data_IF_844492018889
#
_entry.id   IF_844492018889
#
_cell.length_a   1.000
_cell.length_b   1.000
_cell.length_c   1.000
_cell.angle_alpha   90.00
_cell.angle_beta   90.00
_cell.angle_gamma   90.00
#
_symmetry.space_group_name_H-M   'P 1'
#
loop_
_entity.id
_entity.type
_entity.pdbx_description
1 polymer ?
#
# COMPACT_ATOMS: atom_id res chain seq x y z
N UNK A 1 6.42 -9.65 -12.14
CA UNK A 1 5.61 -8.83 -13.05
C UNK A 1 4.47 -8.52 -12.45
N UNK A 2 4.12 -6.95 -11.92
CA UNK A 2 3.18 -6.14 -11.24
C UNK A 2 1.46 -6.74 -12.24
N UNK A 3 0.59 -6.93 -11.36
CA UNK A 3 -1.02 -6.60 -12.07
C UNK A 3 -1.70 -5.83 -11.35
N UNK A 4 -2.47 -4.92 -12.42
CA UNK A 4 -3.66 -4.13 -11.62
C UNK A 4 -4.56 -4.29 -10.67
N UNK A 5 -5.17 -3.70 -9.91
CA UNK A 5 -5.68 -4.56 -9.20
C UNK A 5 -6.97 -5.42 -9.33
N UNK A 6 -7.17 -6.45 -8.66
CA UNK A 6 -7.59 -7.55 -8.47
C UNK A 6 -8.97 -7.62 -8.58
N UNK A 7 -9.45 -7.25 -6.83
CA UNK A 7 -10.50 -7.42 -6.13
C UNK A 7 -11.62 -6.39 -7.12
N UNK A 8 -12.97 -6.60 -6.20
CA UNK A 8 -13.80 -5.84 -7.11
C UNK A 8 -13.74 -4.52 -7.15
N UNK A 9 -13.84 -3.60 -8.25
CA UNK A 9 -13.81 -2.21 -8.04
C UNK A 9 -14.88 -1.53 -8.60
N UNK A 10 -15.59 -0.07 -8.32
CA UNK A 10 -16.95 0.16 -8.93
C UNK A 10 -16.65 0.48 -10.44
N UNK A 11 -17.50 -0.01 -10.97
CA UNK A 11 -17.89 -0.24 -12.53
C UNK A 11 -18.44 1.43 -12.57
N UNK A 12 -17.29 2.64 -13.32
CA UNK A 12 -17.51 3.63 -13.63
C UNK A 12 -17.68 3.92 -15.03
N UNK A 13 -18.85 5.07 -15.66
CA UNK A 13 -18.99 5.02 -17.08
C UNK A 13 -19.22 6.94 -17.19
N UNK A 14 -17.31 6.87 -18.24
CA UNK A 14 -17.18 8.62 -17.96
C UNK A 14 -17.25 8.68 -19.76
N UNK A 15 -17.76 9.47 -20.09
CA UNK A 15 -17.41 9.82 -21.72
C UNK A 15 -18.05 8.47 -22.45
N UNK A 16 -19.18 7.70 -21.89
CA UNK A 16 -18.75 6.27 -23.22
C UNK A 16 -18.40 5.40 -22.67
N UNK A 17 -17.19 5.37 -21.88
CA UNK A 17 -15.93 4.46 -21.50
C UNK A 17 -15.70 4.75 -20.48
N UNK A 18 -14.75 3.08 -19.99
CA UNK A 18 -14.91 2.72 -18.56
C UNK A 18 -13.47 3.31 -18.23
N UNK A 19 -12.91 3.91 -17.08
CA UNK A 19 -11.92 4.56 -17.21
C UNK A 19 -10.40 4.00 -16.46
N UNK A 20 -9.56 3.85 -16.99
CA UNK A 20 -8.76 3.21 -15.84
C UNK A 20 -8.32 2.83 -14.31
N UNK A 21 -8.94 4.34 -13.64
CA UNK A 21 -8.95 4.55 -12.67
C UNK A 21 -9.99 4.06 -11.52
N UNK A 22 -10.80 3.39 -12.31
CA UNK A 22 -11.73 2.95 -11.45
C UNK A 22 -11.86 1.68 -10.83
N UNK A 23 -9.99 0.93 -11.26
CA UNK A 23 -9.91 0.26 -10.56
C UNK A 23 -9.37 0.35 -9.29
N UNK A 24 -9.44 1.54 -8.50
CA UNK A 24 -8.43 2.01 -7.32
C UNK A 24 -9.50 3.04 -6.90
N UNK A 25 -11.06 2.04 -6.46
CA UNK A 25 -12.10 2.42 -6.64
C UNK A 25 -12.54 1.14 -5.78
N UNK A 26 -11.93 0.46 -4.40
CA UNK A 26 -12.74 -0.16 -4.29
C UNK A 26 -14.11 -0.58 -3.68
N UNK A 27 -14.79 -1.55 -4.32
CA UNK A 27 -16.15 -1.85 -3.68
C UNK A 27 -16.11 -3.44 -3.07
N UNK A 28 -15.77 -4.11 -2.92
CA UNK A 28 -15.05 -5.27 -1.91
C UNK A 28 -13.55 -5.84 -2.36
N UNK A 29 -13.64 -7.21 -1.40
CA UNK A 29 -12.67 -7.71 -1.62
C UNK A 29 -12.33 -9.10 -2.61
N UNK A 30 -13.95 -9.65 -3.43
CA UNK A 30 -14.24 -10.26 -4.46
C UNK A 30 -13.09 -10.15 -5.44
N UNK A 31 -12.49 -11.34 -5.92
CA UNK A 31 -11.61 -11.37 -6.93
C UNK A 31 -11.78 -11.44 -8.19
N UNK A 32 -12.98 -10.42 -8.41
CA UNK A 32 -13.67 -10.66 -10.19
C UNK A 32 -13.80 -8.95 -10.60
N UNK A 33 -12.79 -8.83 -11.93
CA UNK A 33 -12.46 -7.24 -12.17
C UNK A 33 -13.11 -7.76 -13.81
N UNK A 34 -12.73 -6.57 -14.72
CA UNK A 34 -12.65 -6.89 -16.14
C UNK A 34 -11.27 -7.26 -16.55
N UNK A 35 -9.78 -7.80 -15.68
CA UNK A 35 -9.28 -8.70 -16.04
C UNK A 35 -9.84 -10.18 -15.66
N UNK A 36 -10.70 -10.23 -15.26
CA UNK A 36 -11.22 -11.72 -15.01
C UNK A 36 -11.54 -12.38 -13.61
N UNK A 37 -12.32 -13.45 -12.86
CA UNK A 37 -12.56 -13.96 -12.13
C UNK A 37 -11.32 -14.66 -11.20
N UNK A 38 -11.62 -15.17 -10.02
CA UNK A 38 -10.65 -15.37 -9.20
C UNK A 38 -10.15 -17.09 -9.47
N UNK A 39 -10.75 -17.60 -10.25
CA UNK A 39 -10.61 -19.20 -11.23
C UNK A 39 -9.31 -18.75 -12.34
N UNK A 40 -10.03 -17.61 -12.91
CA UNK A 40 -8.71 -17.04 -14.14
C UNK A 40 -7.38 -16.72 -13.39
N UNK A 41 -7.83 -15.32 -12.60
CA UNK A 41 -6.44 -14.83 -11.69
C UNK A 41 -5.85 -16.12 -11.00
N UNK A 42 -5.97 -17.10 -10.15
CA UNK A 42 -5.24 -18.22 -9.83
C UNK A 42 -4.96 -19.00 -11.07
N UNK A 43 -5.57 -19.74 -12.35
CA UNK A 43 -4.80 -19.66 -13.29
C UNK A 43 -3.54 -19.27 -14.03
N UNK A 44 -3.73 -17.74 -13.79
CA UNK A 44 -2.81 -17.03 -14.69
C UNK A 44 -1.65 -17.18 -13.70
N UNK A 45 -1.50 -16.81 -12.33
CA UNK A 45 -0.88 -17.40 -11.41
C UNK A 45 -0.20 -18.17 -11.23
N UNK A 46 -0.72 -19.59 -11.37
CA UNK A 46 0.03 -21.00 -11.61
C UNK A 46 0.54 -21.25 -12.46
N UNK A 47 0.29 -20.89 -13.95
CA UNK A 47 0.91 -21.44 -15.55
C UNK A 47 2.25 -20.09 -14.78
N UNK A 48 2.75 -18.96 -14.51
CA UNK A 48 3.50 -17.74 -14.16
C UNK A 48 4.63 -18.37 -13.32
N UNK A 49 3.98 -19.17 -12.45
CA UNK A 49 4.89 -19.66 -11.55
C UNK A 49 5.55 -20.74 -11.85
N UNK A 50 4.43 -21.58 -12.66
CA UNK A 50 5.85 -22.55 -13.45
C UNK A 50 6.57 -22.38 -14.33
N UNK A 51 6.48 -20.79 -14.95
CA UNK A 51 7.48 -21.05 -15.62
C UNK A 51 8.98 -19.71 -14.86
N UNK A 52 8.36 -20.03 -14.00
CA UNK A 52 9.66 -18.96 -12.68
C UNK A 52 9.27 -17.47 -12.91
N UNK A 53 7.91 -16.98 -13.52
CA UNK A 53 7.68 -15.57 -13.21
C UNK A 53 6.70 -15.32 -12.19
N UNK A 54 7.17 -14.63 -11.30
CA UNK A 54 6.44 -14.17 -10.12
C UNK A 54 5.38 -13.16 -10.46
N UNK A 55 4.27 -13.45 -9.80
CA UNK A 55 3.16 -12.07 -10.12
C UNK A 55 2.99 -10.85 -8.64
N UNK A 56 3.28 -9.58 -8.81
CA UNK A 56 2.70 -9.04 -7.68
C UNK A 56 1.61 -8.72 -8.18
N UNK A 57 0.39 -8.22 -6.92
CA UNK A 57 -0.57 -7.81 -6.79
C UNK A 57 -0.30 -6.02 -6.49
N UNK A 58 -0.99 -5.55 -7.48
CA UNK A 58 -1.12 -4.23 -6.73
C UNK A 58 -2.03 -3.87 -5.67
N UNK A 59 -2.67 -3.79 -4.32
CA UNK A 59 -3.48 -3.62 -3.69
C UNK A 59 -3.88 -2.01 -3.35
N UNK A 60 -5.16 -1.80 -2.91
CA UNK A 60 -5.74 -0.55 -2.55
C UNK A 60 -6.10 -1.37 -1.37
N UNK A 61 -5.37 -0.68 -0.43
CA UNK A 61 -5.79 -0.72 1.41
C UNK A 61 -5.91 0.74 1.91
N UNK A 62 -6.11 1.62 1.26
CA UNK A 62 -5.87 3.06 1.84
C UNK A 62 -8.03 3.57 2.26
N UNK A 63 -8.08 3.14 1.07
CA UNK A 63 -9.80 3.41 0.99
C UNK A 63 -10.58 2.64 0.12
N UNK A 64 -12.22 2.93 0.24
CA UNK A 64 -12.84 2.13 -0.32
C UNK A 64 -13.35 3.42 -1.93
N UNK A 65 -14.21 3.54 -2.78
CA UNK A 65 -15.14 4.24 -3.79
C UNK A 65 -15.04 5.63 -2.91
N UNK A 66 -15.08 6.41 -3.91
CA UNK A 66 -15.63 7.95 -3.53
C UNK A 66 -17.19 8.04 -3.63
N UNK A 67 -17.65 9.00 -3.48
CA UNK A 67 -19.68 8.98 -3.91
C UNK A 67 -20.07 8.43 -5.17
N UNK A 68 -20.78 7.62 -4.94
CA UNK A 68 -21.47 7.51 -6.23
C UNK A 68 -22.92 6.67 -6.42
N UNK A 69 -23.94 7.19 -6.52
CA UNK A 69 -25.31 6.79 -6.45
C UNK A 69 -25.50 5.62 -7.37
N UNK A 70 -26.00 4.93 -6.63
CA UNK A 70 -26.53 3.17 -7.71
C UNK A 70 -24.96 2.30 -7.75
N UNK A 71 -24.54 2.98 -6.90
CA UNK A 71 -23.07 1.81 -6.89
C UNK A 71 -22.67 0.36 -7.13
N UNK A 72 -22.39 0.11 -8.32
CA UNK A 72 -22.52 -1.48 -8.35
C UNK A 72 -20.93 -1.63 -8.93
N UNK A 73 -20.24 -2.94 -8.39
CA UNK A 73 -18.96 -3.77 -8.31
C UNK A 73 -18.92 -4.34 -9.46
N UNK A 74 -17.20 -4.64 -10.16
CA UNK A 74 -17.61 -5.67 -11.33
C UNK A 74 -17.66 -6.71 -10.87
N UNK A 75 -18.04 -7.56 -9.81
CA UNK A 75 -18.45 -8.52 -9.28
C UNK A 75 -20.18 -8.96 -9.23
N UNK A 76 -20.56 -7.92 -9.24
CA UNK A 76 -21.95 -7.82 -9.08
C UNK A 76 -22.85 -6.92 -7.35
N UNK A 77 -21.95 -6.93 -6.93
CA UNK A 77 -21.88 -6.01 -5.30
C UNK A 77 -22.45 -5.06 -5.41
N UNK A 78 -23.55 -4.63 -4.66
CA UNK A 78 -24.42 -3.13 -4.77
C UNK A 78 -23.29 -2.41 -3.21
N UNK A 79 -23.33 -1.65 -3.80
CA UNK A 79 -22.99 -0.40 -2.21
C UNK A 79 -23.74 1.20 -2.27
N UNK A 80 -23.76 1.59 -0.85
CA UNK A 80 -24.18 2.75 -0.99
C UNK A 80 -23.06 3.83 -0.48
N UNK A 81 -22.02 4.16 -1.07
CA UNK A 81 -20.82 5.01 -1.03
C UNK A 81 -21.30 6.35 -0.14
N UNK A 82 -22.52 6.84 -0.58
CA UNK A 82 -22.53 8.46 0.40
C UNK A 82 -22.93 8.10 1.59
N UNK A 83 -23.04 6.95 2.23
CA UNK A 83 -23.32 6.71 3.93
C UNK A 83 -22.16 5.57 4.23
N UNK A 84 -20.98 5.49 3.30
CA UNK A 84 -20.19 4.84 3.38
C UNK A 84 -20.28 2.89 3.70
N UNK A 85 -21.36 2.60 2.98
CA UNK A 85 -21.93 1.03 3.58
C UNK A 85 -21.29 0.40 2.10
N UNK A 86 -20.27 -0.57 2.68
CA UNK A 86 -20.47 -1.44 2.02
C UNK A 86 -20.63 -3.23 2.06
N UNK A 87 -21.35 -3.62 1.95
CA UNK A 87 -21.96 -5.03 2.45
C UNK A 87 -21.15 -6.23 2.01
N UNK A 88 -20.63 -6.34 0.88
CA UNK A 88 -20.04 -7.27 0.22
C UNK A 88 -18.55 -7.57 1.12
N UNK A 89 -18.03 -6.55 2.08
CA UNK A 89 -17.14 -6.41 3.16
C UNK A 89 -17.36 -6.52 4.32
N UNK A 90 -18.47 -6.65 4.81
CA UNK A 90 -19.18 -5.77 5.24
C UNK A 90 -18.41 -5.11 5.89
N UNK A 91 -18.42 -3.65 5.70
CA UNK A 91 -17.90 -1.88 5.94
C UNK A 91 -19.17 -1.41 5.83
N UNK A 92 -19.01 -0.23 7.06
CA UNK A 92 -20.37 0.75 7.26
C UNK A 92 -19.25 2.05 8.05
N UNK A 93 -20.07 2.80 7.98
CA UNK A 93 -19.37 4.37 8.55
C UNK A 93 -18.70 4.48 9.50
N UNK A 94 -18.74 3.16 10.32
CA UNK A 94 -17.95 3.49 11.93
C UNK A 94 -16.46 2.30 11.64
N UNK A 95 -15.89 2.09 10.22
CA UNK A 95 -14.97 1.02 9.79
C UNK A 95 -14.00 2.11 8.46
N UNK A 96 -14.64 4.04 8.17
CA UNK A 96 -13.74 4.90 7.87
C UNK A 96 -13.15 6.03 8.63
N UNK A 97 -12.01 6.60 9.23
CA UNK A 97 -11.90 8.18 9.51
C UNK A 97 -13.16 9.18 8.91
N UNK A 98 -13.44 9.90 10.60
CA UNK A 98 -14.37 11.06 9.97
C UNK A 98 -13.97 12.06 8.74
N UNK A 99 -14.92 12.08 8.05
CA UNK A 99 -14.54 12.69 6.28
C UNK A 99 -14.15 13.99 6.46
N UNK A 100 -13.25 14.15 6.03
CA UNK A 100 -12.57 15.44 6.02
C UNK A 100 -11.68 15.07 4.39
N UNK A 101 -11.30 16.26 3.24
CA UNK A 101 -10.39 16.44 2.61
C UNK A 101 -9.29 16.95 2.73
N UNK A 102 -7.94 16.31 2.06
CA UNK A 102 -6.47 16.78 2.10
C UNK A 102 -6.75 18.16 2.05
N UNK A 103 -6.28 19.06 2.47
CA UNK A 103 -6.02 20.35 1.79
C UNK A 103 -4.87 21.09 2.45
N UNK A 104 -3.26 20.32 3.31
CA UNK A 104 -2.36 20.72 3.29
C UNK A 104 -1.49 19.21 3.19
N UNK A 105 -0.23 19.24 2.21
CA UNK A 105 0.63 18.07 2.70
C UNK A 105 1.34 18.73 3.47
N UNK A 106 1.58 19.45 4.16
CA UNK A 106 2.42 19.57 5.28
C UNK A 106 2.20 19.15 6.58
N UNK A 107 0.36 18.48 6.40
CA UNK A 107 0.04 18.39 7.93
C UNK A 107 -0.61 16.50 7.32
N UNK A 108 0.73 16.01 8.26
CA UNK A 108 0.61 14.54 8.40
C UNK A 108 -0.75 13.47 8.87
N UNK A 109 -1.25 14.33 9.47
CA UNK A 109 -2.57 13.68 9.82
C UNK A 109 -3.36 14.23 8.62
N UNK A 110 -3.70 14.86 8.35
CA UNK A 110 -4.73 15.06 6.99
C UNK A 110 -4.39 14.67 6.00
N UNK A 111 -2.85 14.40 5.78
CA UNK A 111 -2.45 13.41 4.61
C UNK A 111 -2.72 11.99 4.77
N UNK A 112 -2.91 11.40 6.14
CA UNK A 112 -2.88 10.14 6.85
C UNK A 112 -4.65 9.73 7.26
N UNK A 113 -5.17 10.54 7.80
CA UNK A 113 -6.40 10.15 8.20
C UNK A 113 -7.90 10.87 7.56
N UNK A 114 -7.72 12.07 6.05
CA UNK A 114 -8.67 12.24 5.41
C UNK A 114 -8.88 11.98 4.24
N UNK A 115 -9.50 11.68 3.33
CA UNK A 115 -10.07 11.57 1.94
C UNK A 115 -9.48 11.73 0.89
N UNK A 116 -8.26 10.72 0.48
CA UNK A 116 -7.85 11.53 -0.93
C UNK A 116 -8.80 11.37 -2.11
N UNK A 117 -8.63 12.38 -2.73
CA UNK A 117 -9.73 13.14 -3.92
C UNK A 117 -11.13 12.53 -3.30
N UNK A 118 -11.77 12.42 -1.98
CA UNK A 118 -13.06 12.03 -2.36
C UNK A 118 -12.90 10.67 -1.86
N UNK A 119 -12.40 9.80 -1.67
CA UNK A 119 -12.13 8.52 -1.43
C UNK A 119 -12.74 8.43 -0.54
N UNK A 120 -13.37 7.20 0.58
CA UNK A 120 -13.57 6.88 1.94
C UNK A 120 -12.51 6.36 2.29
N UNK A 121 -12.16 7.13 3.33
CA UNK A 121 -10.85 6.34 4.03
C UNK A 121 -10.82 5.72 5.03
N UNK A 122 -9.94 4.51 5.01
CA UNK A 122 -10.58 3.41 5.99
C UNK A 122 -9.50 3.78 7.33
N UNK A 123 -10.25 3.69 8.68
CA UNK A 123 -9.87 3.23 9.63
C UNK A 123 -8.87 2.15 10.06
N UNK A 124 -7.28 1.93 9.52
CA UNK A 124 -7.02 1.13 9.79
C UNK A 124 -6.15 0.66 11.49
N UNK A 125 -6.63 1.95 12.01
CA UNK A 125 -6.53 1.24 13.66
C UNK A 125 -7.24 0.74 14.25
N UNK A 126 -8.84 0.01 13.42
CA UNK A 126 -9.56 -0.61 13.86
C UNK A 126 -9.34 -1.72 13.44
N UNK A 127 -8.90 -3.12 14.44
CA UNK A 127 -8.73 -4.54 14.58
C UNK A 127 -9.36 -5.03 13.35
N UNK A 128 -11.07 -4.70 13.42
CA UNK A 128 -12.16 -5.27 12.37
C UNK A 128 -11.20 -5.04 10.61
N UNK A 129 -11.28 -3.92 10.42
CA UNK A 129 -10.66 -3.03 9.56
C UNK A 129 -9.15 -3.88 8.98
N UNK A 130 -7.65 -3.87 9.70
CA UNK A 130 -7.27 -4.76 9.72
C UNK A 130 -7.40 -6.19 9.20
N UNK A 131 -8.18 -6.89 10.01
CA UNK A 131 -8.72 -7.91 9.79
C UNK A 131 -8.88 -8.14 8.47
N UNK A 132 -10.40 -7.19 8.11
CA UNK A 132 -10.53 -7.55 6.41
C UNK A 132 -9.29 -7.46 5.57
N UNK A 133 -8.15 -6.59 5.50
CA UNK A 133 -7.56 -6.23 4.56
C UNK A 133 -6.47 -7.72 4.80
N UNK A 134 -5.77 -8.01 6.12
CA UNK A 134 -5.40 -9.14 6.21
C UNK A 134 -6.07 -10.50 5.76
N UNK A 135 -7.04 -10.57 5.22
CA UNK A 135 -7.86 -12.25 5.21
C UNK A 135 -7.92 -11.91 3.75
N UNK A 136 -8.09 -10.42 3.01
CA UNK A 136 -7.44 -10.64 1.54
C UNK A 136 -6.42 -10.50 1.08
N UNK A 137 -5.47 -9.83 1.73
CA UNK A 137 -3.91 -10.33 1.21
C UNK A 137 -3.53 -11.80 1.48
N UNK A 138 -4.11 -12.54 2.86
CA UNK A 138 -3.82 -14.17 2.42
C UNK A 138 -4.97 -14.67 1.50
N UNK A 139 -6.19 -14.23 0.90
CA UNK A 139 -6.35 -14.87 -0.17
C UNK A 139 -6.02 -14.66 -1.31
N UNK A 140 -4.97 -13.37 -1.74
CA UNK A 140 -4.17 -13.47 -2.72
C UNK A 140 -3.21 -14.26 -2.72
N UNK A 141 -2.35 -14.43 -1.71
CA UNK A 141 -1.34 -15.54 -1.20
C UNK A 141 -1.67 -16.72 -1.71
N UNK A 142 -2.70 -17.44 -1.24
CA UNK A 142 -3.57 -19.27 -1.48
C UNK A 142 -3.48 -18.60 -2.95
N UNK A 143 -3.96 -17.75 -4.11
CA UNK A 143 -3.78 -17.63 -5.43
C UNK A 143 -2.47 -17.67 -5.88
N UNK A 144 -1.11 -17.85 -5.03
CA UNK A 144 0.43 -18.12 -5.50
C UNK A 144 0.98 -16.73 -5.73
N UNK A 145 0.40 -15.35 -5.40
CA UNK A 145 1.33 -14.14 -5.70
C UNK A 145 2.49 -14.72 -4.66
N UNK A 146 3.43 -13.15 -5.54
CA UNK A 146 4.39 -13.41 -4.47
C UNK A 146 4.92 -11.94 -3.62
N UNK A 147 4.11 -11.39 -3.72
CA UNK A 147 3.68 -9.92 -2.97
C UNK A 147 2.80 -8.75 -3.70
N UNK A 148 3.05 -7.57 -2.94
CA UNK A 148 2.12 -7.14 -3.00
C UNK A 148 2.73 -5.46 -3.38
N UNK A 149 2.52 -4.70 -4.31
CA UNK A 149 2.43 -3.21 -4.76
C UNK A 149 1.31 -2.56 -3.55
N UNK A 150 1.61 -1.57 -2.74
CA UNK A 150 0.53 -1.55 -1.67
C UNK A 150 0.46 -0.08 -2.15
N UNK A 151 -0.82 0.55 -3.26
CA UNK A 151 -1.15 1.54 -3.05
C UNK A 151 -1.24 2.71 -2.08
N UNK A 152 -0.80 3.94 -2.73
CA UNK A 152 -0.87 5.28 -1.50
C UNK A 152 -0.57 5.16 -0.12
N UNK A 153 0.55 4.46 0.07
CA UNK A 153 1.13 3.87 1.65
C UNK A 153 1.25 5.48 1.88
N UNK A 154 1.60 6.37 1.18
CA UNK A 154 1.59 7.47 2.30
C UNK A 154 0.32 8.09 2.61
N UNK A 155 -0.76 8.16 2.51
CA UNK A 155 -2.09 7.94 2.94
C UNK A 155 -1.95 7.28 4.42
N UNK A 156 -1.26 6.30 5.00
CA UNK A 156 -1.84 5.15 5.68
C UNK A 156 -0.80 5.20 6.76
N UNK A 157 -0.72 5.07 8.05
CA UNK A 157 0.14 5.08 9.16
C UNK A 157 0.69 3.63 9.05
N UNK A 158 2.19 4.35 9.23
CA UNK A 158 3.10 2.99 9.08
C UNK A 158 2.85 1.95 10.35
N UNK A 159 2.68 2.58 11.49
CA UNK A 159 1.96 1.98 12.88
C UNK A 159 1.09 0.86 12.49
N UNK A 160 -0.03 1.16 11.48
CA UNK A 160 -1.53 0.64 11.24
C UNK A 160 -1.08 -0.19 10.06
N UNK A 161 0.22 -0.60 9.35
CA UNK A 161 0.32 -1.00 8.62
C UNK A 161 1.52 -2.01 8.68
N UNK A 162 2.24 -1.89 9.85
CA UNK A 162 3.15 -3.33 10.76
C UNK A 162 2.44 -4.19 10.87
N UNK A 163 1.29 -4.49 11.89
CA UNK A 163 0.46 -5.35 12.04
C UNK A 163 -0.21 -6.09 11.24
N UNK A 164 -0.63 -5.45 9.86
CA UNK A 164 -1.03 -6.07 8.75
C UNK A 164 -0.08 -6.99 7.73
N UNK A 165 1.11 -6.07 7.72
CA UNK A 165 2.11 -6.98 7.10
C UNK A 165 2.64 -8.29 7.50
N UNK A 166 2.57 -8.20 9.21
CA UNK A 166 2.89 -9.52 10.36
C UNK A 166 1.53 -10.25 9.93
N UNK A 167 0.85 -9.78 10.08
CA UNK A 167 -0.39 -11.16 9.86
C UNK A 167 -0.49 -11.64 8.58
N UNK A 168 0.10 -11.01 7.22
CA UNK A 168 -0.07 -11.84 6.21
C UNK A 168 0.59 -13.51 6.19
N UNK A 169 -0.05 -14.48 5.94
CA UNK A 169 0.81 -15.79 5.90
C UNK A 169 2.26 -15.83 4.99
N UNK A 170 3.14 -16.79 5.46
CA UNK A 170 4.27 -17.11 4.14
C UNK A 170 3.56 -17.85 2.91
N UNK A 171 4.28 -17.21 2.03
CA UNK A 171 4.29 -18.17 0.92
C UNK A 171 4.25 -19.28 0.58
N UNK A 172 3.40 -20.26 -0.20
CA UNK A 172 3.40 -21.70 -0.43
C UNK A 172 4.01 -22.46 -0.94
N UNK A 173 5.16 -23.60 -0.80
CA UNK A 173 5.84 -24.54 -1.47
C UNK A 173 4.40 -24.94 -2.68
N UNK A 174 3.31 -25.28 -2.44
CA UNK A 174 2.64 -25.43 -3.63
C UNK A 174 3.04 -24.29 -4.76
N UNK A 175 3.07 -22.93 -4.50
CA UNK A 175 3.52 -22.61 -5.87
C UNK A 175 4.70 -22.04 -6.14
N UNK A 176 5.68 -23.24 -5.82
CA UNK A 176 7.16 -23.05 -5.75
C UNK A 176 7.71 -22.18 -5.24
N UNK A 177 7.47 -22.31 -3.70
CA UNK A 177 8.07 -20.74 -3.01
C UNK A 177 8.90 -21.32 -1.98
N UNK A 178 10.22 -21.59 -1.13
CA UNK A 178 10.35 -22.06 -0.45
C UNK A 178 9.86 -21.52 1.10
N UNK A 179 9.78 -23.00 1.97
CA UNK A 179 9.15 -22.64 3.08
C UNK A 179 9.89 -21.04 3.91
N UNK A 180 8.73 -20.89 4.69
CA UNK A 180 9.27 -19.67 5.49
C UNK A 180 9.19 -18.36 4.69
N UNK A 181 9.25 -18.49 3.39
CA UNK A 181 9.29 -17.02 2.83
C UNK A 181 8.08 -16.25 2.67
N UNK A 182 8.50 -15.26 3.10
CA UNK A 182 8.06 -13.66 2.86
C UNK A 182 6.98 -13.26 1.90
N UNK A 183 5.69 -12.90 1.34
CA UNK A 183 5.13 -11.98 0.61
C UNK A 183 6.42 -10.40 0.73
N UNK A 184 7.13 -10.09 -0.74
CA UNK A 184 7.45 -9.30 -0.89
C UNK A 184 6.59 -8.20 -1.11
N UNK A 185 6.82 -7.11 -0.73
CA UNK A 185 6.09 -5.57 -0.01
C UNK A 185 6.65 -4.42 -0.98
N UNK A 186 6.23 -3.79 -1.69
CA UNK A 186 6.67 -2.50 -2.06
C UNK A 186 5.87 -1.73 -2.27
N UNK A 187 6.22 0.00 -1.55
CA UNK A 187 5.56 0.74 -1.33
C UNK A 187 4.81 2.08 -2.22
N UNK A 188 3.88 2.24 -2.82
CA UNK A 188 3.93 3.78 -3.82
C UNK A 188 4.12 4.69 -2.31
N UNK A 189 4.82 5.74 -2.45
CA UNK A 189 5.03 6.60 -1.59
C UNK A 189 5.68 7.79 -2.56
N UNK A 190 4.66 8.91 -2.92
CA UNK A 190 5.14 10.22 -3.48
C UNK A 190 5.86 11.19 -3.21
N UNK A 191 7.51 11.45 -2.68
CA UNK A 191 7.82 12.30 -2.28
C UNK A 191 8.59 12.87 -3.10
N UNK A 192 8.22 14.41 -2.87
CA UNK A 192 8.88 15.29 -3.79
C UNK A 192 8.81 16.65 -3.22
N UNK A 193 9.50 16.69 -2.01
CA UNK A 193 9.46 18.34 -1.13
C UNK A 193 8.33 18.08 -0.32
N UNK A 194 7.49 17.13 0.05
CA UNK A 194 6.59 17.80 1.53
C UNK A 194 7.10 16.86 2.56
N UNK A 195 6.70 17.84 3.50
CA UNK A 195 7.37 17.03 5.04
C UNK A 195 6.47 16.21 5.74
N UNK A 196 6.11 14.98 4.87
CA UNK A 196 5.90 13.81 5.40
C UNK A 196 7.69 13.23 5.47
N UNK A 197 7.85 13.50 5.64
CA UNK A 197 9.77 12.37 6.20
C UNK A 197 9.88 12.17 7.11
N UNK A 198 8.85 10.72 7.64
CA UNK A 198 9.22 9.84 8.25
C UNK A 198 9.54 8.87 8.01
N UNK A 199 11.00 8.27 8.29
CA UNK A 199 11.34 6.78 8.00
C UNK A 199 10.62 5.54 8.53
N UNK A 200 9.72 5.23 9.14
CA UNK A 200 9.15 4.04 9.85
C UNK A 200 8.90 3.13 9.33
N UNK A 201 10.01 2.09 8.62
CA UNK A 201 9.42 1.22 7.69
C UNK A 201 10.01 0.10 8.69
N UNK A 202 9.23 -0.96 9.52
CA UNK A 202 8.74 -2.17 9.68
C UNK A 202 8.95 -3.33 8.61
N UNK A 203 9.85 -3.64 8.58
CA UNK A 203 10.50 -4.60 7.81
C UNK A 203 10.31 -4.87 6.43
N UNK A 204 11.74 -5.49 5.99
CA UNK A 204 11.77 -6.35 4.13
C UNK A 204 11.98 -4.92 3.14
N UNK A 205 13.36 -4.62 3.51
CA UNK A 205 14.21 -3.58 2.29
C UNK A 205 13.31 -2.37 1.41
N UNK A 206 14.16 -1.41 0.88
CA UNK A 206 15.73 -0.63 1.53
C UNK A 206 16.08 0.92 0.77
N UNK A 207 16.36 1.61 1.56
CA UNK A 207 17.23 2.57 0.73
C UNK A 207 16.79 3.76 0.58
N UNK A 208 17.82 4.89 0.36
CA UNK A 208 17.62 6.23 1.58
C UNK A 208 18.23 7.51 1.17
N UNK A 209 17.63 8.54 0.83
CA UNK A 209 18.18 10.00 0.41
C UNK A 209 17.54 11.48 1.72
N UNK A 210 18.31 12.03 1.80
CA UNK A 210 17.68 12.97 2.98
C UNK A 210 17.18 14.34 2.94
N UNK A 211 16.89 14.77 3.24
CA UNK A 211 17.23 16.48 3.52
C UNK A 211 16.80 16.71 4.96
N UNK A 212 17.87 17.72 5.94
CA UNK A 212 17.96 18.21 7.27
C UNK A 212 18.08 19.39 7.18
N UNK A 213 17.95 20.22 7.78
CA UNK A 213 17.84 21.78 8.70
C UNK A 213 18.07 21.56 9.81
N UNK A 214 19.28 21.74 10.15
CA UNK A 214 20.36 21.84 11.61
C UNK A 214 20.39 23.40 12.27
N UNK A 215 19.47 23.43 13.11
CA UNK A 215 19.72 24.75 14.16
C UNK A 215 20.35 24.44 15.46
N UNK A 216 21.66 24.86 15.31
CA UNK A 216 22.44 24.79 16.63
C UNK A 216 23.40 23.66 16.44
N UNK A 217 24.73 24.24 17.33
CA UNK A 217 25.93 23.82 17.84
C UNK A 217 26.40 22.33 17.93
N UNK A 218 26.70 21.60 17.04
CA UNK A 218 27.05 19.98 16.88
C UNK A 218 26.13 18.52 16.98
N UNK A 219 26.41 18.28 15.82
CA UNK A 219 25.17 17.02 15.59
C UNK A 219 26.23 15.86 15.05
N UNK A 220 26.03 14.86 15.58
CA UNK A 220 27.16 13.85 15.63
C UNK A 220 26.01 12.65 14.86
N UNK A 221 26.21 12.33 13.55
CA UNK A 221 25.79 11.47 12.65
C UNK A 221 26.49 10.12 12.47
N UNK A 222 26.10 9.21 12.68
CA UNK A 222 26.63 7.70 13.25
C UNK A 222 25.55 7.21 12.08
N UNK A 223 25.86 6.96 11.10
CA UNK A 223 25.10 5.80 10.10
C UNK A 223 26.42 4.81 9.85
N UNK A 224 25.26 3.68 10.20
CA UNK A 224 26.26 2.10 10.36
C UNK A 224 25.32 1.38 9.22
N UNK A 225 26.08 0.66 8.01
CA UNK A 225 25.21 0.49 7.32
C UNK A 225 25.72 -1.02 7.55
N UNK A 226 25.74 -2.20 7.52
CA UNK A 226 26.32 -3.59 7.05
C UNK A 226 25.46 -4.24 6.21
N UNK A 227 26.19 -4.45 4.74
CA UNK A 227 25.09 -4.96 3.82
C UNK A 227 26.38 -5.89 3.72
N UNK A 228 25.83 -7.51 3.64
CA UNK A 228 26.75 -8.52 3.06
C UNK A 228 25.94 -9.13 1.89
N UNK A 229 24.63 -8.66 1.41
CA UNK A 229 23.85 -9.23 0.53
C UNK A 229 22.22 -8.34 0.43
N UNK A 230 22.14 -8.61 -0.50
CA UNK A 230 21.25 -6.91 -1.34
C UNK A 230 21.84 -6.00 -1.02
N UNK A 231 21.99 -5.37 -2.85
CA UNK A 231 22.32 -4.03 -2.54
C UNK A 231 21.89 -2.83 -2.49
N UNK A 232 23.28 -2.18 -1.57
CA UNK A 232 23.18 -0.75 -0.69
C UNK A 232 23.81 -0.05 -1.93
N UNK A 233 23.59 1.18 -2.48
CA UNK A 233 23.81 1.92 -2.70
C UNK A 233 23.71 3.88 -1.87
N UNK A 234 24.57 4.11 -1.31
CA UNK A 234 24.51 5.36 -0.62
C UNK A 234 25.14 6.78 -1.11
N UNK A 235 24.42 8.03 -1.35
CA UNK A 235 24.92 9.20 -1.79
C UNK A 235 24.45 10.49 -0.85
N UNK A 236 25.32 11.31 -0.96
CA UNK A 236 24.77 12.30 0.21
C UNK A 236 25.54 13.75 -0.29
N UNK A 237 24.61 14.68 -0.29
CA UNK A 237 25.02 15.98 -0.07
C UNK A 237 24.73 16.84 1.49
N UNK A 238 25.28 17.87 1.76
CA UNK A 238 25.76 18.63 2.49
C UNK A 238 25.66 19.78 2.85
N UNK A 239 25.05 21.15 3.75
CA UNK A 239 25.67 22.47 3.38
C UNK A 239 25.26 22.62 5.08
N UNK A 240 26.44 23.18 5.29
CA UNK A 240 26.53 23.53 6.92
C UNK A 240 27.03 25.03 7.16
N UNK A 241 26.42 25.36 7.89
CA UNK A 241 26.89 27.10 8.63
C UNK A 241 27.48 26.55 9.66
N UNK A 242 27.97 26.34 10.54
CA UNK A 242 28.65 25.98 11.52
C UNK A 242 30.20 25.37 11.51
N UNK A 243 30.79 25.64 12.87
CA UNK A 243 32.37 25.55 12.81
C UNK A 243 32.77 23.65 13.08
N UNK A 244 33.01 23.20 11.92
CA UNK A 244 33.45 21.75 11.86
C UNK A 244 32.59 20.37 12.06
N UNK A 245 32.43 20.31 10.51
CA UNK A 245 31.91 18.68 10.30
C UNK A 245 33.13 18.10 10.43
N UNK A 246 33.08 16.89 11.27
CA UNK A 246 34.11 15.84 10.97
C UNK A 246 33.24 13.88 10.74
N UNK A 247 33.83 14.28 9.60
CA UNK A 247 33.23 12.74 9.03
C UNK A 247 33.68 11.63 8.79
N UNK A 248 33.65 10.54 9.96
CA UNK A 248 34.25 9.10 10.00
C UNK A 248 32.90 8.60 9.56
N UNK A 249 33.08 7.63 8.19
CA UNK A 249 32.87 6.58 7.47
C UNK A 249 34.23 5.15 8.35
N UNK A 250 33.45 4.32 8.97
CA UNK A 250 34.27 3.02 8.89
C UNK A 250 33.81 2.21 7.80
N UNK A 251 34.39 1.26 6.97
CA UNK A 251 33.79 0.56 6.34
C UNK A 251 33.93 -0.93 6.94
#
# INVERSE_FOLDING_TARGET
MQVSPVNENLVVMSDGNRPWWERYQPISYNITTRSGNKAQFKDMVRRCNQKGVRVYVDVVLNHMSGDMRNAHGTAGSTADPVNKNYPAVPYDSQHFHTSCGIQDYQDANQVRNCELVGLHDLDQSSTYVRQKLVDFLNALVDCGVAGFRVDAVKHMSPSDLGPIYDAVKNLSSVHGFKDGVRPFIYQEVIDLEEMVCEIEITGVAAEMVCEIEIIGVAAEMVCETESTGLAAEMVYETESTGVAAEMVCEI
#
